data_IF_120187247339
#
_entry.id   IF_120187247339
#
_cell.length_a   1.000
_cell.length_b   1.000
_cell.length_c   1.000
_cell.angle_alpha   90.00
_cell.angle_beta   90.00
_cell.angle_gamma   90.00
#
_symmetry.space_group_name_H-M   'P 1'
#
loop_
_entity.id
_entity.type
_entity.pdbx_description
1 polymer ?
#
# COMPACT_ATOMS: atom_id res chain seq x y z
N UNK A 1 19.43 -2.00 -9.66
CA UNK A 1 18.58 -0.51 -9.11
C UNK A 1 17.32 -1.36 -9.17
N UNK A 2 16.95 -1.58 -10.43
CA UNK A 2 15.44 -1.82 -11.19
C UNK A 2 14.96 -3.42 -10.16
N UNK A 3 15.38 -4.10 -9.59
CA UNK A 3 15.25 -5.29 -8.56
C UNK A 3 14.82 -4.67 -7.51
N UNK A 4 15.09 -3.20 -7.10
CA UNK A 4 15.09 -2.68 -5.60
C UNK A 4 13.24 -1.61 -6.00
N UNK A 5 13.25 -1.47 -6.98
CA UNK A 5 11.84 -0.63 -7.69
C UNK A 5 10.87 -1.88 -7.58
N UNK A 6 11.37 -2.97 -8.19
CA UNK A 6 10.49 -4.22 -7.75
C UNK A 6 9.91 -5.07 -6.38
N UNK A 7 10.98 -5.29 -5.94
CA UNK A 7 11.14 -4.81 -4.06
C UNK A 7 9.93 -4.16 -4.04
N UNK A 8 9.85 -3.19 -3.46
CA UNK A 8 9.07 -1.84 -3.09
C UNK A 8 7.39 -2.40 -3.52
N UNK A 9 7.34 -2.50 -4.55
CA UNK A 9 5.91 -2.75 -5.41
C UNK A 9 5.88 -4.26 -5.22
N UNK A 10 6.25 -5.06 -4.65
CA UNK A 10 5.68 -6.63 -4.61
C UNK A 10 5.33 -6.10 -2.93
N UNK A 11 5.87 -5.49 -2.48
CA UNK A 11 5.33 -4.99 -0.87
C UNK A 11 4.60 -3.80 -0.79
N UNK A 12 4.07 -3.08 -1.70
CA UNK A 12 3.13 -2.20 -1.54
C UNK A 12 1.60 -3.34 -1.98
N UNK A 13 1.87 -4.26 -2.73
CA UNK A 13 1.12 -5.37 -3.88
C UNK A 13 0.69 -6.17 -2.29
N UNK A 14 1.54 -6.53 -1.51
CA UNK A 14 1.30 -7.58 -0.34
C UNK A 14 0.55 -7.35 0.60
N UNK A 15 1.03 -5.76 0.96
CA UNK A 15 0.57 -5.40 2.07
C UNK A 15 -0.98 -4.89 2.11
N UNK A 16 -0.86 -4.02 0.65
CA UNK A 16 -2.26 -3.91 0.52
C UNK A 16 -3.35 -5.19 0.37
N UNK A 17 -2.96 -6.33 -0.22
CA UNK A 17 -3.85 -7.42 0.23
C UNK A 17 -4.36 -8.13 1.57
N UNK A 18 -2.89 -7.92 2.50
CA UNK A 18 -3.26 -7.89 3.56
C UNK A 18 -4.65 -6.97 4.21
N UNK A 19 -4.47 -5.70 4.05
CA UNK A 19 -5.07 -4.55 4.22
C UNK A 19 -6.59 -5.05 3.92
N UNK A 20 -6.68 -5.25 2.79
CA UNK A 20 -8.07 -5.95 2.04
C UNK A 20 -8.28 -6.90 2.79
N UNK A 21 -8.16 -7.87 2.88
CA UNK A 21 -8.22 -9.28 4.24
C UNK A 21 -8.66 -8.88 5.27
N UNK A 22 -7.95 -8.21 6.05
CA UNK A 22 -8.46 -7.73 6.99
C UNK A 22 -9.40 -6.50 7.42
N UNK A 23 -9.53 -5.75 6.75
CA UNK A 23 -11.09 -5.07 6.80
C UNK A 23 -11.92 -5.91 5.99
N UNK A 24 -12.18 -7.05 5.09
CA UNK A 24 -13.26 -7.66 4.98
C UNK A 24 -13.52 -8.49 6.23
N UNK A 25 -12.24 -9.17 7.02
CA UNK A 25 -12.40 -10.02 8.17
C UNK A 25 -13.39 -8.97 8.93
N UNK A 26 -13.01 -7.88 9.56
CA UNK A 26 -13.45 -7.02 10.29
C UNK A 26 -14.81 -6.09 9.91
N UNK A 27 -15.79 -5.87 8.75
CA UNK A 27 -16.71 -5.91 8.13
C UNK A 27 -17.35 -6.84 8.14
N UNK A 28 -17.34 -8.21 7.91
CA UNK A 28 -17.95 -9.32 8.03
C UNK A 28 -18.15 -9.40 9.89
N UNK A 29 -18.15 -8.71 10.55
CA UNK A 29 -18.06 -9.34 12.36
C UNK A 29 -17.12 -10.62 12.74
N UNK A 30 -15.95 -11.22 11.59
CA UNK A 30 -15.25 -12.47 12.11
C UNK A 30 -14.10 -11.78 13.36
N UNK A 31 -13.71 -10.23 13.12
CA UNK A 31 -12.59 -10.11 13.90
C UNK A 31 -13.32 -8.22 14.51
N UNK A 32 -14.52 -8.91 15.12
CA UNK A 32 -15.18 -7.19 15.91
C UNK A 32 -14.01 -7.11 17.11
N UNK A 33 -13.84 -5.93 17.01
CA UNK A 33 -12.84 -5.23 18.18
C UNK A 33 -12.15 -4.69 17.47
N UNK A 34 -11.70 -3.91 19.34
CA UNK A 34 -10.74 -2.62 18.80
C UNK A 34 -9.14 -3.19 18.61
N UNK A 35 -9.05 -4.15 18.92
CA UNK A 35 -7.60 -5.09 18.23
C UNK A 35 -7.88 -5.27 16.77
N UNK A 36 -8.70 -5.66 16.17
CA UNK A 36 -9.15 -5.79 14.84
C UNK A 36 -8.98 -4.27 14.03
N UNK A 37 -9.49 -2.94 14.16
CA UNK A 37 -9.21 -1.29 13.92
C UNK A 37 -7.84 -1.36 14.14
N UNK A 38 -7.00 -1.58 15.16
CA UNK A 38 -5.83 -1.36 15.64
C UNK A 38 -4.80 -1.91 14.40
N UNK A 39 -5.00 -3.26 14.50
CA UNK A 39 -4.33 -4.37 12.95
C UNK A 39 -4.19 -3.31 11.50
N UNK A 40 -5.53 -3.30 11.44
CA UNK A 40 -5.81 -2.80 9.82
C UNK A 40 -5.13 -1.04 10.37
N UNK A 41 -5.22 -0.37 11.23
CA UNK A 41 -4.27 1.06 11.27
C UNK A 41 -2.78 0.88 11.68
N UNK A 42 -2.60 0.03 11.63
CA UNK A 42 -0.83 -0.71 11.86
C UNK A 42 -0.63 -0.95 10.57
N UNK A 43 -1.52 -1.75 9.72
CA UNK A 43 -1.29 -2.23 8.03
C UNK A 43 -1.18 -1.09 7.39
N UNK A 44 -2.20 -0.24 7.45
CA UNK A 44 -2.34 0.82 6.75
C UNK A 44 -0.88 2.37 6.93
N UNK A 45 -0.49 2.49 7.74
CA UNK A 45 0.69 3.03 8.65
C UNK A 45 1.63 2.46 7.41
N UNK A 46 1.62 1.20 7.38
CA UNK A 46 2.94 0.43 6.68
C UNK A 46 2.70 0.31 5.03
N UNK A 47 1.51 0.54 4.69
CA UNK A 47 1.13 0.96 2.96
C UNK A 47 1.27 2.42 2.35
N UNK A 48 1.13 3.04 3.55
CA UNK A 48 1.55 4.59 3.40
C UNK A 48 3.13 4.93 3.60
N UNK A 49 3.83 3.88 4.51
CA UNK A 49 5.00 4.45 4.36
C UNK A 49 5.89 3.76 3.10
N UNK A 50 5.41 2.43 2.63
CA UNK A 50 5.91 2.01 1.26
C UNK A 50 5.60 3.24 0.42
N UNK A 51 4.57 3.09 0.15
CA UNK A 51 4.10 4.70 -1.10
C UNK A 51 5.22 5.66 -0.70
N UNK A 52 5.60 6.30 0.51
CA UNK A 52 6.09 7.17 0.28
C UNK A 52 7.70 6.83 0.03
N UNK A 53 7.96 5.88 0.37
CA UNK A 53 9.27 5.15 -0.06
C UNK A 53 9.28 5.44 -1.93
N UNK A 54 8.59 4.88 -2.34
CA UNK A 54 8.35 4.72 -3.70
C UNK A 54 8.19 6.19 -4.68
N UNK A 55 7.38 7.15 -3.95
CA UNK A 55 7.47 8.50 -4.50
C UNK A 55 8.71 9.00 -4.27
N UNK A 56 9.51 8.71 -3.20
CA UNK A 56 10.76 9.21 -2.89
C UNK A 56 12.04 8.73 -4.10
N UNK A 57 12.13 7.93 -3.55
CA UNK A 57 12.64 6.46 -5.39
C UNK A 57 12.51 7.45 -6.35
N UNK A 58 10.96 7.19 -7.12
CA UNK A 58 11.00 7.93 -8.20
C UNK A 58 11.47 9.39 -8.58
N UNK A 59 11.04 9.94 -7.68
CA UNK A 59 11.73 11.32 -7.56
C UNK A 59 13.17 11.77 -7.48
N UNK A 60 13.53 10.55 -7.19
CA UNK A 60 15.59 10.83 -6.72
C UNK A 60 15.86 9.94 -8.53
N UNK A 61 15.31 9.31 -9.16
CA UNK A 61 15.57 8.90 -10.34
C UNK A 61 15.31 9.20 -11.94
N UNK A 62 16.20 10.02 -12.85
CA UNK A 62 15.34 10.60 -13.80
C UNK A 62 15.24 9.79 -14.82
N UNK A 63 15.88 8.56 -15.03
CA UNK A 63 16.01 7.72 -16.41
C UNK A 63 14.86 6.89 -15.83
N UNK A 64 14.18 7.05 -15.23
CA UNK A 64 12.37 5.86 -15.65
C UNK A 64 12.12 6.56 -16.67
N UNK A 65 11.49 5.09 -17.43
CA UNK A 65 10.40 5.94 -18.43
C UNK A 65 9.23 6.14 -17.94
N UNK A 66 8.60 7.44 -18.92
CA UNK A 66 7.05 7.81 -18.75
C UNK A 66 6.08 6.61 -18.43
N UNK A 67 6.33 5.56 -18.99
CA UNK A 67 5.18 4.73 -18.50
C UNK A 67 5.40 3.85 -17.32
N UNK A 68 6.55 3.78 -16.67
CA UNK A 68 6.67 3.12 -15.88
C UNK A 68 6.52 3.79 -14.02
N UNK A 69 6.77 5.18 -14.58
CA UNK A 69 6.44 6.34 -13.45
C UNK A 69 5.31 6.68 -13.47
N UNK A 70 4.04 6.29 -14.09
CA UNK A 70 2.39 6.40 -14.60
C UNK A 70 2.27 5.24 -14.07
N UNK A 71 1.90 3.70 -14.51
CA UNK A 71 2.13 2.93 -13.72
C UNK A 71 2.41 2.85 -11.88
N UNK A 72 3.54 3.22 -11.59
CA UNK A 72 3.93 3.44 -10.42
C UNK A 72 3.28 4.34 -9.43
N UNK A 73 2.48 5.49 -10.03
CA UNK A 73 1.48 6.46 -9.69
C UNK A 73 0.49 5.70 -9.75
N UNK A 74 0.12 5.14 -10.61
CA UNK A 74 -1.30 4.32 -10.62
C UNK A 74 -1.12 3.57 -9.18
N UNK A 75 -0.68 2.93 -9.33
CA UNK A 75 -0.20 1.61 -7.24
C UNK A 75 -0.23 2.63 -6.87
N UNK A 76 0.31 3.43 -6.11
CA UNK A 76 0.51 4.26 -5.12
C UNK A 76 -0.89 5.16 -5.15
N UNK A 77 -1.84 5.69 -5.86
CA UNK A 77 -3.08 5.91 -5.66
C UNK A 77 -3.81 5.09 -4.93
N UNK A 78 -4.12 3.57 -5.57
CA UNK A 78 -4.51 2.45 -5.80
C UNK A 78 -4.65 2.11 -3.70
N UNK A 79 -3.12 2.41 -3.72
CA UNK A 79 -3.09 1.55 -2.35
C UNK A 79 -3.23 2.62 -1.17
N UNK A 80 -3.39 3.70 -1.41
CA UNK A 80 -3.93 4.96 -0.22
C UNK A 80 -5.29 4.81 -0.65
N UNK A 81 -5.97 4.68 -1.34
CA UNK A 81 -7.45 4.35 -1.63
C UNK A 81 -7.65 3.35 -0.81
N UNK A 82 -7.11 1.98 -0.89
CA UNK A 82 -7.34 0.84 -0.11
C UNK A 82 -7.06 1.01 1.30
N UNK A 83 -5.80 1.50 1.74
CA UNK A 83 -5.79 2.29 3.10
C UNK A 83 -7.43 3.05 3.39
N UNK A 84 -7.37 3.87 3.03
CA UNK A 84 -8.61 5.57 3.31
C UNK A 84 -10.22 4.19 3.47
N UNK A 85 -10.18 3.25 2.77
CA UNK A 85 -11.62 2.59 2.58
C UNK A 85 -11.29 1.15 3.76
N UNK A 86 -10.26 0.96 3.55
CA UNK A 86 -10.08 -0.23 4.98
C UNK A 86 -10.11 0.08 5.78
N UNK A 87 -10.12 1.64 6.88
CA UNK A 87 -10.18 2.27 8.18
C UNK A 87 -11.78 2.89 8.48
N UNK A 88 -13.21 2.63 7.46
CA UNK A 88 -14.43 2.66 7.46
C UNK A 88 -15.10 1.56 7.97
#
# INVERSE_FOLDING_TARGET
MLLQLDLVTKAIISTCFLEIVAALAHWSGLAAGHGAAIVIAIIGVVVLGLVGINVMRMAHQPRITQVVRQQMRWLNLIAIFIVIFAQW
#
